data_IF_763372305942
#
_entry.id   IF_763372305942
#
_cell.length_a   1.000
_cell.length_b   1.000
_cell.length_c   1.000
_cell.angle_alpha   90.00
_cell.angle_beta   90.00
_cell.angle_gamma   90.00
#
_symmetry.space_group_name_H-M   'P 1'
#
loop_
_entity.id
_entity.type
_entity.pdbx_description
1 polymer ?
#
# COMPACT_ATOMS: atom_id res chain seq x y z
N UNK A 1 18.52 7.91 6.51
CA UNK A 1 17.38 7.88 7.40
C UNK A 1 16.71 6.97 8.27
N UNK A 2 17.05 6.59 8.74
CA UNK A 2 16.56 5.21 9.50
C UNK A 2 14.87 4.72 9.10
N UNK A 3 14.41 3.88 8.81
CA UNK A 3 12.76 3.63 8.80
C UNK A 3 12.64 3.08 9.78
N UNK A 4 11.70 3.10 10.78
CA UNK A 4 10.73 3.06 12.00
C UNK A 4 9.46 2.12 11.74
N UNK A 5 10.02 0.92 11.94
CA UNK A 5 8.81 -0.37 12.19
C UNK A 5 8.26 -1.05 12.75
N UNK A 6 7.03 -1.28 13.42
CA UNK A 6 6.14 -1.66 13.80
C UNK A 6 5.83 -3.04 13.36
N UNK A 7 6.11 -3.72 13.93
CA UNK A 7 4.87 -5.24 13.77
C UNK A 7 4.05 -5.93 14.61
N UNK A 8 2.59 -6.44 14.46
CA UNK A 8 1.25 -6.47 14.07
C UNK A 8 1.27 -7.51 14.18
N UNK A 9 1.15 -8.51 14.66
CA UNK A 9 0.86 -10.35 14.64
C UNK A 9 0.54 -10.49 15.82
N UNK A 10 -0.34 -11.50 16.21
CA UNK A 10 -0.71 -12.38 17.11
C UNK A 10 0.07 -13.71 17.67
N UNK A 11 0.68 -13.92 16.57
CA UNK A 11 1.73 -15.04 16.79
C UNK A 11 3.66 -14.67 17.84
N UNK A 12 3.47 -14.91 18.56
CA UNK A 12 4.71 -14.30 19.20
C UNK A 12 5.99 -14.60 18.37
N UNK A 13 6.08 -15.85 17.91
CA UNK A 13 7.15 -16.37 17.11
C UNK A 13 7.04 -15.54 15.83
N UNK A 14 6.47 -15.37 14.99
CA UNK A 14 6.55 -14.49 14.36
C UNK A 14 6.93 -12.83 14.15
N UNK A 15 6.48 -12.25 15.52
CA UNK A 15 6.92 -11.20 16.12
C UNK A 15 8.41 -10.85 15.89
N UNK A 16 8.83 -11.82 16.30
CA UNK A 16 10.38 -12.21 17.16
C UNK A 16 10.98 -12.55 16.07
N UNK A 17 10.60 -13.38 14.99
CA UNK A 17 11.14 -13.93 13.87
C UNK A 17 11.76 -12.38 13.05
N UNK A 18 10.50 -11.63 12.82
CA UNK A 18 11.07 -10.74 12.15
C UNK A 18 11.20 -9.35 12.28
N UNK A 19 11.30 -9.28 13.78
CA UNK A 19 12.47 -8.22 15.07
C UNK A 19 13.57 -8.39 14.58
N UNK A 20 14.05 -9.99 14.82
CA UNK A 20 15.12 -10.36 14.25
C UNK A 20 15.54 -9.72 12.99
N UNK A 21 15.29 -10.55 11.87
CA UNK A 21 15.58 -10.29 10.59
C UNK A 21 15.78 -8.69 10.01
N UNK A 22 14.72 -7.97 9.98
CA UNK A 22 14.60 -6.43 9.89
C UNK A 22 15.71 -6.15 10.65
N UNK A 23 16.09 -5.86 12.22
CA UNK A 23 17.31 -5.08 13.17
C UNK A 23 18.70 -5.75 12.31
N UNK A 24 18.57 -6.43 11.41
CA UNK A 24 20.05 -6.88 10.88
C UNK A 24 20.05 -5.77 9.83
N UNK A 25 19.43 -5.13 9.60
CA UNK A 25 19.41 -3.91 8.07
C UNK A 25 19.58 -3.26 8.92
N UNK A 26 20.53 -2.27 8.39
CA UNK A 26 21.42 -1.31 8.43
C UNK A 26 19.97 0.43 9.05
N UNK A 27 19.61 -0.05 7.80
CA UNK A 27 18.43 1.08 7.71
C UNK A 27 17.27 0.64 7.87
N UNK A 28 17.01 0.01 8.86
CA UNK A 28 15.54 -0.04 9.62
C UNK A 28 15.91 -0.57 10.77
N UNK A 29 14.92 -0.01 11.49
CA UNK A 29 15.15 -0.27 13.09
C UNK A 29 13.26 -0.77 13.71
N UNK A 30 12.83 -1.50 14.34
CA UNK A 30 11.87 -2.49 14.82
C UNK A 30 11.91 -1.58 16.10
N UNK A 31 10.88 -0.35 16.16
CA UNK A 31 10.59 0.08 16.97
C UNK A 31 9.40 0.17 18.20
N UNK A 32 8.60 -1.50 18.00
CA UNK A 32 7.60 -2.02 18.56
C UNK A 32 7.03 -2.90 18.22
N UNK A 33 6.51 -3.73 18.85
CA UNK A 33 5.81 -4.83 18.53
C UNK A 33 3.87 -4.92 19.56
N UNK A 34 2.87 -5.00 18.27
CA UNK A 34 1.28 -5.37 18.80
C UNK A 34 1.21 -6.46 19.07
N UNK A 35 0.58 -7.14 19.40
CA UNK A 35 -0.15 -8.46 19.47
C UNK A 35 -1.38 -8.63 18.58
N UNK A 36 -2.56 -7.61 18.62
CA UNK A 36 -3.68 -7.23 17.64
C UNK A 36 -4.00 -5.83 17.55
N UNK A 37 -5.18 -5.37 16.87
CA UNK A 37 -5.27 -4.48 16.24
C UNK A 37 -5.51 -3.25 17.32
N UNK A 38 -5.93 -3.40 18.23
CA UNK A 38 -6.12 -2.33 19.52
C UNK A 38 -4.94 -1.98 20.02
N UNK A 39 -3.88 -3.01 20.15
CA UNK A 39 -2.36 -2.44 21.02
C UNK A 39 -1.74 -1.93 19.64
N UNK A 40 -2.23 -2.24 18.21
CA UNK A 40 -1.58 -1.44 17.28
C UNK A 40 -2.01 -0.22 17.09
N UNK A 41 -3.27 0.40 17.07
CA UNK A 41 -3.20 1.48 17.11
C UNK A 41 -2.95 2.37 18.48
N UNK A 42 -3.03 1.96 19.93
CA UNK A 42 -2.62 2.56 20.93
C UNK A 42 -0.80 2.68 20.75
N UNK A 43 -0.04 1.62 20.16
CA UNK A 43 1.86 1.72 20.13
C UNK A 43 1.63 2.69 18.97
N UNK A 44 1.32 2.68 17.41
CA UNK A 44 1.17 3.40 16.80
C UNK A 44 1.03 5.32 16.92
N UNK A 45 0.49 5.50 17.67
CA UNK A 45 0.04 7.12 18.31
C UNK A 45 1.18 7.38 19.33
N UNK A 46 1.91 6.30 20.19
CA UNK A 46 2.89 7.08 20.55
C UNK A 46 4.42 6.71 19.93
N UNK A 47 4.80 5.32 19.25
CA UNK A 47 5.62 5.21 18.10
C UNK A 47 6.18 5.97 17.48
N UNK A 48 4.42 6.10 16.46
CA UNK A 48 4.84 7.16 15.67
C UNK A 48 5.68 6.10 14.65
N UNK A 49 5.57 5.00 14.02
CA UNK A 49 6.40 3.90 12.72
C UNK A 49 6.02 4.57 11.72
N UNK A 50 7.25 4.40 10.90
CA UNK A 50 7.01 5.10 9.24
C UNK A 50 5.92 3.83 8.73
N UNK A 51 6.44 2.89 8.75
CA UNK A 51 5.77 2.00 8.57
C UNK A 51 5.29 0.69 9.81
N UNK A 52 4.10 -0.20 9.39
CA UNK A 52 3.52 -1.14 9.96
C UNK A 52 3.27 -2.19 9.23
N UNK A 53 4.05 -3.67 9.64
CA UNK A 53 3.54 -4.98 9.56
C UNK A 53 2.65 -5.54 10.13
N UNK A 54 1.00 -5.75 8.95
CA UNK A 54 0.33 -5.68 9.79
C UNK A 54 -0.19 -7.38 9.43
N UNK A 55 -0.76 -8.27 9.88
CA UNK A 55 -0.91 -9.40 9.80
C UNK A 55 -2.77 -9.29 9.48
N UNK A 56 -2.97 -9.88 8.94
CA UNK A 56 -4.64 -9.88 8.36
C UNK A 56 -5.77 -10.54 9.54
N UNK A 57 -5.49 -11.25 9.97
CA UNK A 57 -5.99 -12.57 11.08
C UNK A 57 -5.77 -12.13 12.48
N UNK A 58 -6.19 -11.50 13.41
CA UNK A 58 -6.02 -10.94 14.52
C UNK A 58 -7.19 -11.43 15.22
N UNK A 59 -7.08 -11.54 17.26
CA UNK A 59 -7.93 -11.55 18.13
C UNK A 59 -8.62 -10.12 18.15
N UNK A 60 -10.06 -9.70 19.13
CA UNK A 60 -9.94 -8.35 19.38
C UNK A 60 -10.42 -7.77 17.96
N UNK A 61 -9.58 -7.01 16.95
CA UNK A 61 -9.64 -6.37 16.02
C UNK A 61 -8.43 -6.50 15.04
N UNK A 62 -8.99 -6.96 13.97
CA UNK A 62 -8.29 -7.82 12.66
C UNK A 62 -7.55 -6.38 12.30
N UNK A 63 -6.42 -7.21 11.48
CA UNK A 63 -5.85 -6.39 10.84
C UNK A 63 -6.55 -5.42 9.24
N UNK A 64 -7.28 -5.96 8.97
CA UNK A 64 -7.78 -4.96 8.46
C UNK A 64 -8.28 -3.78 8.56
N UNK A 65 -9.62 -3.63 9.83
CA UNK A 65 -9.85 -2.71 10.31
C UNK A 65 -8.80 -1.72 11.45
N UNK A 66 -8.14 -2.36 11.68
CA UNK A 66 -6.74 -1.84 12.21
C UNK A 66 -5.69 -1.03 11.02
N UNK A 67 -5.90 -1.45 10.02
CA UNK A 67 -5.45 -0.58 8.27
C UNK A 67 -6.21 0.19 8.26
N UNK A 68 -7.83 0.74 8.18
CA UNK A 68 -8.47 1.41 7.53
C UNK A 68 -8.57 2.71 9.17
N UNK A 69 -8.56 2.39 10.35
CA UNK A 69 -8.15 3.33 11.40
C UNK A 69 -6.67 3.80 11.60
N UNK A 70 -5.72 3.23 11.59
CA UNK A 70 -4.33 3.44 10.85
C UNK A 70 -4.33 4.94 10.25
N UNK A 71 -5.05 4.59 8.93
CA UNK A 71 -4.87 5.18 7.77
C UNK A 71 -5.96 5.95 7.19
N UNK A 72 -6.59 6.38 8.27
CA UNK A 72 -7.68 7.44 8.46
C UNK A 72 -7.21 9.01 7.99
N UNK A 73 -8.16 9.62 7.42
CA UNK A 73 -7.45 11.34 7.64
C UNK A 73 -8.05 11.78 9.31
N UNK A 74 -7.72 12.60 9.62
CA UNK A 74 -6.65 14.11 9.12
C UNK A 74 -5.05 13.81 9.05
N UNK A 75 -4.64 12.80 9.91
CA UNK A 75 -3.33 13.15 10.45
C UNK A 75 -2.43 11.82 10.15
N UNK A 76 -2.56 10.52 9.25
CA UNK A 76 -2.07 9.33 9.04
C UNK A 76 -0.81 9.26 8.02
N UNK A 77 0.19 9.83 8.74
CA UNK A 77 1.48 9.33 7.36
C UNK A 77 2.18 7.83 7.43
N UNK A 78 1.45 7.19 8.67
CA UNK A 78 1.47 5.82 8.58
C UNK A 78 1.37 4.94 7.18
N UNK A 79 2.21 4.24 6.84
CA UNK A 79 2.06 3.04 5.88
C UNK A 79 2.25 1.72 6.25
N UNK A 80 1.31 1.37 5.68
CA UNK A 80 1.03 -0.58 5.98
C UNK A 80 0.87 -1.20 4.84
N UNK A 81 1.92 -2.20 5.53
CA UNK A 81 2.33 -3.29 4.63
C UNK A 81 1.52 -4.67 5.73
N UNK A 82 0.46 -5.02 4.69
CA UNK A 82 -0.15 -5.75 4.77
C UNK A 82 0.64 -7.54 4.83
N UNK A 83 0.34 -8.52 5.75
CA UNK A 83 0.81 -9.86 5.80
C UNK A 83 0.22 -10.72 5.95
N UNK A 84 0.37 -11.81 5.14
CA UNK A 84 -0.77 -13.31 5.37
C UNK A 84 0.38 -14.36 4.55
N UNK A 85 -0.60 -15.26 5.24
CA UNK A 85 -0.06 -16.94 5.48
C UNK A 85 -0.65 -17.28 3.95
N UNK A 86 -1.62 -17.01 3.45
CA UNK A 86 -2.36 -18.02 2.39
C UNK A 86 -3.57 -17.27 1.39
N UNK A 87 -4.35 -17.61 0.68
CA UNK A 87 -5.51 -16.97 0.22
C UNK A 87 -5.76 -15.43 -0.32
N UNK A 88 -4.91 -14.95 -1.04
CA UNK A 88 -4.68 -13.91 -1.91
C UNK A 88 -5.57 -13.05 -2.22
N UNK A 89 -6.97 -13.80 -2.14
CA UNK A 89 -7.62 -13.03 -2.83
C UNK A 89 -8.58 -11.88 -2.67
N UNK A 90 -9.52 -13.05 -1.36
CA UNK A 90 -10.91 -12.02 -0.56
C UNK A 90 -9.74 -10.55 0.26
N UNK A 91 -8.85 -10.94 0.59
CA UNK A 91 -8.24 -10.09 1.75
C UNK A 91 -7.61 -8.91 1.33
N UNK A 92 -6.18 -9.10 0.11
CA UNK A 92 -6.04 -7.96 -0.56
C UNK A 92 -6.77 -6.82 -1.50
N UNK A 93 -7.78 -6.89 -1.58
CA UNK A 93 -9.17 -5.59 -2.22
C UNK A 93 -9.33 -5.01 -0.99
N UNK A 94 -9.93 -5.77 -0.08
CA UNK A 94 -9.72 -5.41 1.47
C UNK A 94 -9.23 -4.33 1.99
N UNK A 95 -8.09 -5.08 2.38
CA UNK A 95 -6.79 -4.28 2.86
C UNK A 95 -6.14 -2.97 1.80
N UNK A 96 -6.45 -3.16 0.84
CA UNK A 96 -6.09 -2.33 -0.44
C UNK A 96 -7.13 -0.60 -0.04
N UNK A 97 -8.21 -1.31 0.06
CA UNK A 97 -9.77 0.14 0.70
C UNK A 97 -9.09 0.41 1.62
N UNK A 98 -8.91 -0.56 2.70
CA UNK A 98 -8.57 -0.04 3.46
C UNK A 98 -7.69 1.31 4.37
N UNK A 99 -6.97 1.41 2.91
CA UNK A 99 -5.58 2.10 3.07
C UNK A 99 -4.10 1.24 3.13
N UNK A 100 -4.32 -0.10 2.80
CA UNK A 100 -3.05 -0.75 2.86
C UNK A 100 -1.93 0.12 1.62
N UNK A 101 -0.47 0.21 2.11
CA UNK A 101 0.37 0.44 1.06
C UNK A 101 1.09 -0.01 0.12
N UNK A 102 0.89 -1.47 0.87
CA UNK A 102 1.09 -3.16 0.30
C UNK A 102 1.00 -4.24 0.68
N UNK A 103 1.42 -5.37 0.36
CA UNK A 103 0.95 -6.50 0.71
C UNK A 103 2.20 -7.21 0.29
N UNK A 104 2.05 -8.53 1.67
CA UNK A 104 3.43 -9.38 1.26
C UNK A 104 3.35 -10.73 1.40
N UNK A 105 3.50 -11.74 1.41
CA UNK A 105 3.47 -13.28 1.77
C UNK A 105 4.44 -13.39 2.86
N UNK A 106 3.63 -14.03 4.44
CA UNK A 106 4.60 -15.00 5.29
C UNK A 106 5.72 -15.55 4.94
N UNK A 107 5.64 -16.01 4.06
CA UNK A 107 6.61 -17.07 3.33
C UNK A 107 7.76 -16.52 2.52
N UNK A 108 7.44 -15.05 2.34
CA UNK A 108 8.94 -14.71 1.69
C UNK A 108 9.89 -14.27 3.06
N UNK A 109 10.89 -14.18 1.80
CA UNK A 109 12.48 -14.15 2.85
C UNK A 109 13.01 -12.96 2.94
N UNK A 110 13.83 -12.69 3.69
CA UNK A 110 13.98 -11.53 4.50
C UNK A 110 14.47 -10.94 3.85
N UNK A 111 15.32 -10.73 2.37
CA UNK A 111 15.77 -9.85 1.57
C UNK A 111 14.31 -9.09 0.95
N UNK A 112 13.29 -10.14 0.55
CA UNK A 112 12.16 -9.44 -0.01
C UNK A 112 11.50 -8.63 1.10
N UNK A 113 11.26 -9.14 2.72
CA UNK A 113 10.32 -8.60 3.50
C UNK A 113 11.07 -6.88 3.40
N UNK A 114 12.75 -6.98 3.86
CA UNK A 114 13.27 -5.81 3.94
C UNK A 114 13.13 -5.01 3.02
N UNK A 115 13.37 -5.01 1.49
CA UNK A 115 13.42 -4.32 0.35
C UNK A 115 11.67 -3.69 0.69
N UNK A 116 10.70 -4.55 0.52
CA UNK A 116 9.01 -4.00 0.96
C UNK A 116 9.07 -3.44 1.40
N UNK A 117 9.62 -3.44 2.93
CA UNK A 117 9.68 -1.77 3.84
C UNK A 117 10.26 -0.62 3.04
N UNK A 118 11.59 -0.84 2.82
CA UNK A 118 12.10 -0.15 2.30
C UNK A 118 11.16 1.03 0.64
N UNK A 119 10.42 -0.23 -0.15
CA UNK A 119 9.78 0.31 -1.17
C UNK A 119 8.13 1.38 -0.68
N UNK A 120 7.71 0.65 0.51
CA UNK A 120 6.47 1.17 1.18
C UNK A 120 6.67 2.40 1.95
N UNK A 121 7.82 2.79 2.29
CA UNK A 121 8.50 3.42 3.13
C UNK A 121 8.80 4.88 2.33
N UNK A 122 9.47 4.54 0.58
CA UNK A 122 9.33 5.62 -0.10
C UNK A 122 8.33 5.68 -0.30
N UNK A 123 6.79 5.78 -0.38
CA UNK A 123 5.78 5.67 -1.04
C UNK A 123 5.79 5.23 -2.42
N UNK A 124 6.38 4.04 -2.68
CA UNK A 124 5.97 3.74 -3.65
C UNK A 124 5.40 1.94 -3.48
N UNK A 125 4.71 1.70 -4.68
CA UNK A 125 3.65 0.77 -4.59
C UNK A 125 4.90 -1.04 -4.64
N UNK A 126 4.41 -1.49 -3.70
CA UNK A 126 5.11 -2.50 -3.89
C UNK A 126 3.68 -3.61 -4.34
N UNK A 127 3.24 -3.10 -5.38
CA UNK A 127 1.98 -4.40 -5.89
C UNK A 127 3.11 -5.29 -7.25
N UNK A 128 3.19 -6.43 -6.41
CA UNK A 128 4.27 -7.29 -7.66
C UNK A 128 3.18 -7.36 -9.11
N UNK A 129 3.35 -7.68 -9.73
CA UNK A 129 2.45 -7.56 -11.46
C UNK A 129 1.54 -8.64 -11.46
N UNK A 130 1.93 -9.80 -10.79
CA UNK A 130 0.69 -10.32 -10.22
C UNK A 130 -0.06 -10.08 -9.11
N UNK A 131 -0.14 -9.34 -8.06
CA UNK A 131 -1.18 -9.02 -7.31
C UNK A 131 -1.98 -7.54 -8.07
N UNK A 132 -1.31 -6.92 -8.65
CA UNK A 132 -1.59 -5.65 -9.61
C UNK A 132 -3.03 -6.53 -10.51
N UNK A 133 -2.57 -7.54 -11.45
CA UNK A 133 -3.65 -8.11 -11.94
C UNK A 133 -4.22 -8.80 -11.50
N UNK A 134 -4.37 -9.16 -10.33
CA UNK A 134 -5.55 -9.97 -9.41
C UNK A 134 -6.20 -9.07 -8.66
N UNK A 135 -5.87 -7.46 -8.27
CA UNK A 135 -6.77 -6.60 -8.06
C UNK A 135 -7.25 -6.08 -9.12
N UNK A 136 -7.06 -5.43 -10.31
CA UNK A 136 -7.86 -5.56 -11.32
C UNK A 136 -9.01 -6.77 -11.82
N UNK A 137 -8.69 -8.25 -11.59
CA UNK A 137 -9.80 -8.85 -11.89
C UNK A 137 -10.68 -8.50 -10.68
N UNK A 138 -10.39 -8.71 -9.74
CA UNK A 138 -11.19 -8.51 -8.39
C UNK A 138 -12.21 -7.02 -8.63
N UNK A 139 -11.40 -6.22 -8.93
CA UNK A 139 -12.20 -4.66 -9.50
C UNK A 139 -13.40 -5.29 -10.35
N UNK A 140 -12.87 -5.89 -11.50
CA UNK A 140 -14.14 -6.38 -12.54
C UNK A 140 -15.28 -7.10 -12.15
N UNK A 141 -15.28 -7.79 -10.95
CA UNK A 141 -16.21 -8.88 -10.27
C UNK A 141 -17.06 -8.44 -10.17
N UNK A 142 -16.80 -6.90 -8.95
CA UNK A 142 -17.82 -5.90 -8.18
C UNK A 142 -18.63 -5.27 -8.76
N UNK A 143 -20.16 -5.79 -8.81
CA UNK A 143 -20.91 -5.19 -9.20
C UNK A 143 -21.24 -3.67 -8.55
N UNK A 144 -21.24 -2.25 -9.26
CA UNK A 144 -21.81 -1.70 -8.46
C UNK A 144 -20.79 -0.55 -7.35
N UNK A 145 -19.22 -0.19 -7.33
CA UNK A 145 -18.98 0.66 -6.54
C UNK A 145 -19.50 1.86 -7.16
N UNK A 146 -20.16 2.97 -6.56
CA UNK A 146 -20.24 4.01 -6.29
C UNK A 146 -19.98 5.04 -7.04
N UNK A 147 -20.15 5.32 -8.28
CA UNK A 147 -19.20 5.97 -9.69
C UNK A 147 -19.36 7.27 -9.20
N UNK A 148 -19.87 8.04 -8.80
CA UNK A 148 -20.50 9.62 -8.89
C UNK A 148 -19.90 10.70 -7.99
N UNK A 149 -19.51 10.40 -6.90
CA UNK A 149 -18.39 12.01 -6.21
C UNK A 149 -16.96 11.75 -6.86
N UNK A 150 -16.31 11.08 -7.02
CA UNK A 150 -14.60 10.58 -7.47
C UNK A 150 -14.41 11.07 -8.62
N UNK A 151 -15.41 11.22 -10.11
CA UNK A 151 -14.84 11.25 -10.93
C UNK A 151 -14.97 13.30 -11.13
N UNK A 152 -15.30 14.00 -10.27
CA UNK A 152 -15.52 15.35 -10.27
C UNK A 152 -13.68 15.36 -9.75
N UNK A 153 -13.15 14.74 -9.44
CA UNK A 153 -11.53 14.89 -8.75
C UNK A 153 -10.91 14.38 -9.51
N UNK A 154 -10.71 13.57 -10.89
CA UNK A 154 -10.02 13.44 -11.73
C UNK A 154 -10.13 14.55 -12.51
N UNK A 155 -11.20 15.78 -12.65
CA UNK A 155 -10.91 16.50 -13.19
C UNK A 155 -10.07 17.86 -12.65
N UNK A 156 -8.81 18.00 -11.71
CA UNK A 156 -8.14 18.64 -11.12
C UNK A 156 -6.71 17.88 -11.34
N UNK A 157 -6.74 17.17 -12.24
CA UNK A 157 -5.37 16.80 -13.16
C UNK A 157 -5.53 16.67 -14.40
N UNK A 158 -3.83 17.35 -14.70
CA UNK A 158 -3.63 17.37 -16.09
C UNK A 158 -3.84 16.21 -17.14
N UNK A 159 -3.92 16.49 -18.52
CA UNK A 159 -3.96 15.49 -19.52
C UNK A 159 -2.36 14.35 -18.95
N UNK A 160 -1.29 15.15 -18.91
CA UNK A 160 -0.29 14.43 -18.17
C UNK A 160 -0.05 13.56 -17.22
N UNK A 161 -0.65 14.08 -16.01
CA UNK A 161 -1.16 13.46 -14.97
C UNK A 161 -2.33 12.21 -15.09
N UNK A 162 -2.93 12.28 -15.58
CA UNK A 162 -3.93 11.31 -16.07
C UNK A 162 -3.47 10.13 -16.83
N UNK A 163 -2.70 10.25 -17.63
CA UNK A 163 -2.11 9.35 -18.38
C UNK A 163 -1.29 8.57 -17.66
N UNK A 164 -0.10 9.45 -16.65
CA UNK A 164 0.53 8.82 -15.72
C UNK A 164 0.14 8.21 -15.17
N UNK A 165 -1.34 8.44 -14.39
CA UNK A 165 -1.97 8.17 -13.11
C UNK A 165 -2.97 6.56 -13.77
N UNK A 166 -3.43 6.81 -15.02
CA UNK A 166 -3.54 5.46 -16.13
C UNK A 166 -2.37 4.44 -15.90
N UNK A 167 -1.06 4.50 -16.42
CA UNK A 167 0.13 3.72 -16.50
C UNK A 167 0.21 2.98 -14.57
N UNK A 168 0.39 4.10 -13.79
CA UNK A 168 0.38 3.76 -12.74
C UNK A 168 -0.54 2.30 -12.11
N UNK A 169 -1.88 2.80 -12.50
CA UNK A 169 -3.00 1.63 -11.93
C UNK A 169 -3.08 0.48 -13.34
N UNK A 170 -2.15 0.63 -14.50
CA UNK A 170 -1.70 -0.41 -14.84
C UNK A 170 -0.27 -1.82 -14.72
N UNK A 171 0.08 -0.81 -13.66
CA UNK A 171 1.64 -1.72 -12.30
C UNK A 171 2.28 -1.08 -13.10
N UNK A 172 2.67 -0.33 -13.93
CA UNK A 172 4.23 0.09 -14.48
C UNK A 172 5.08 0.99 -13.25
N UNK A 173 5.88 0.30 -13.30
CA UNK A 173 7.37 1.10 -12.84
C UNK A 173 7.43 2.59 -13.16
N UNK A 174 8.33 3.38 -12.16
CA UNK A 174 8.30 4.83 -12.38
C UNK A 174 9.61 4.63 -14.07
N UNK A 175 10.34 3.98 -13.98
CA UNK A 175 11.45 3.90 -15.38
C UNK A 175 10.33 3.23 -16.43
N UNK A 176 9.73 1.94 -16.31
CA UNK A 176 8.84 1.78 -18.36
C UNK A 176 7.59 3.24 -17.94
N UNK A 177 7.33 3.53 -16.91
CA UNK A 177 6.66 4.73 -17.47
C UNK A 177 7.17 6.03 -18.54
N UNK A 178 8.53 6.21 -17.78
CA UNK A 178 9.94 7.43 -17.98
C UNK A 178 9.79 6.93 -19.90
N UNK A 179 10.31 5.60 -20.17
CA UNK A 179 10.37 4.76 -21.15
C UNK A 179 9.30 5.12 -22.24
N UNK A 180 7.80 4.33 -21.80
CA UNK A 180 6.79 4.89 -22.74
C UNK A 180 6.30 6.34 -22.79
N UNK A 181 6.91 7.49 -21.89
CA UNK A 181 6.17 8.51 -22.17
C UNK A 181 7.31 9.34 -22.74
N UNK A 182 8.45 8.53 -22.83
CA UNK A 182 9.99 9.26 -23.45
C UNK A 182 10.35 10.53 -22.49
N UNK A 183 10.46 10.17 -21.15
CA UNK A 183 10.53 11.46 -20.28
C UNK A 183 11.89 10.97 -19.56
N UNK A 184 12.78 11.77 -18.27
CA UNK A 184 13.28 11.69 -17.74
C UNK A 184 12.51 10.39 -16.38
N UNK A 185 13.14 9.60 -15.69
CA UNK A 185 11.96 9.12 -14.66
C UNK A 185 11.71 10.26 -13.51
N UNK A 186 13.28 11.04 -13.49
CA UNK A 186 12.96 11.83 -12.60
C UNK A 186 11.77 12.58 -12.49
N UNK A 187 11.30 13.16 -14.02
CA UNK A 187 10.00 13.71 -14.51
C UNK A 187 8.29 12.72 -14.11
N UNK A 188 8.45 11.58 -14.28
CA UNK A 188 7.25 10.83 -13.83
C UNK A 188 7.42 10.77 -12.44
N UNK A 189 8.23 10.79 -11.32
CA UNK A 189 8.46 11.29 -10.17
C UNK A 189 7.91 12.19 -9.75
N UNK A 190 8.25 13.26 -10.17
CA UNK A 190 7.41 14.80 -10.03
C UNK A 190 5.97 14.47 -10.29
N UNK A 191 5.15 13.84 -11.56
CA UNK A 191 4.25 13.86 -11.60
C UNK A 191 3.69 12.87 -10.74
N UNK A 192 3.92 11.99 -10.32
CA UNK A 192 3.48 11.04 -9.08
C UNK A 192 3.41 11.64 -7.71
N UNK A 193 4.18 12.77 -7.57
CA UNK A 193 3.77 13.56 -6.32
C UNK A 193 3.25 14.54 -6.26
N UNK A 194 3.01 14.88 -7.62
CA UNK A 194 1.71 15.91 -7.88
C UNK A 194 0.08 15.61 -7.77
N UNK A 195 0.48 14.45 -8.40
CA UNK A 195 -0.88 13.28 -8.62
C UNK A 195 -1.49 12.95 -6.94
N UNK A 196 -0.84 12.59 -6.30
CA UNK A 196 -0.73 12.75 -4.80
C UNK A 196 -1.36 13.46 -4.11
N UNK A 197 -0.65 14.43 -4.02
CA UNK A 197 -1.11 15.85 -3.34
C UNK A 197 -2.59 16.30 -3.86
N UNK A 198 -2.58 16.13 -5.22
CA UNK A 198 -3.63 16.98 -5.85
C UNK A 198 -4.99 15.74 -5.02
N UNK A 199 -4.59 14.38 -5.31
CA UNK A 199 -5.73 13.61 -4.77
C UNK A 199 -5.74 13.19 -3.61
N UNK A 200 -4.82 14.19 -2.96
CA UNK A 200 -4.71 13.60 -1.10
C UNK A 200 -5.02 12.36 -1.11
N UNK A 201 -3.86 11.75 -1.78
CA UNK A 201 -3.11 10.12 -1.17
C UNK A 201 -1.78 9.67 -0.76
N UNK A 202 -2.07 8.72 -0.08
CA UNK A 202 -0.98 8.59 0.58
C UNK A 202 0.43 7.88 -0.46
N UNK A 203 0.14 7.30 -0.72
CA UNK A 203 1.11 6.70 -2.03
C UNK A 203 0.98 6.21 -3.43
N UNK A 204 1.32 5.41 -3.98
CA UNK A 204 1.61 4.79 -5.42
C UNK A 204 0.30 3.69 -5.37
N UNK A 205 -0.15 2.97 -4.25
CA UNK A 205 -1.20 2.10 -4.34
C UNK A 205 -2.56 2.78 -4.33
N UNK A 206 -2.72 3.42 -3.53
CA UNK A 206 -3.92 4.23 -3.35
C UNK A 206 -4.09 4.90 -4.51
N UNK A 207 -3.01 5.59 -5.51
CA UNK A 207 -3.26 6.33 -7.06
C UNK A 207 -3.83 4.93 -7.82
N UNK A 208 -3.26 3.89 -7.63
CA UNK A 208 -3.90 2.50 -8.43
C UNK A 208 -5.56 2.37 -7.95
N UNK A 209 -5.49 2.38 -7.00
CA UNK A 209 -7.00 2.08 -6.23
C UNK A 209 -8.04 2.84 -6.92
N UNK A 210 -7.43 4.22 -6.68
CA UNK A 210 -8.61 5.40 -6.86
C UNK A 210 -8.77 5.59 -8.90
N UNK A 211 -7.86 5.16 -9.45
CA UNK A 211 -7.61 4.90 -10.56
C UNK A 211 -8.91 4.00 -11.21
N UNK A 212 -8.73 2.68 -10.87
CA UNK A 212 -9.94 1.59 -10.78
C UNK A 212 -11.56 2.46 -10.30
N UNK A 213 -11.47 2.60 -9.08
CA UNK A 213 -12.54 3.34 -8.30
C UNK A 213 -13.41 4.13 -9.16
N UNK A 214 -12.80 5.35 -9.51
CA UNK A 214 -12.92 5.89 -10.50
C UNK A 214 -13.43 5.95 -11.67
N UNK A 215 -12.86 4.31 -12.56
CA UNK A 215 -13.62 3.94 -13.91
C UNK A 215 -12.69 4.56 -14.92
N UNK A 216 -11.20 5.07 -14.37
CA UNK A 216 -10.46 6.22 -15.21
C UNK A 216 -9.98 5.07 -15.99
N UNK A 217 -9.95 3.67 -15.29
CA UNK A 217 -9.12 2.54 -16.46
C UNK A 217 -10.02 1.41 -15.75
N UNK A 218 -10.13 0.67 -16.89
CA UNK A 218 -10.81 -0.58 -16.56
C UNK A 218 -9.99 -1.71 -17.06
N UNK A 219 -10.50 -3.02 -16.46
CA UNK A 219 -9.64 -4.23 -16.57
C UNK A 219 -10.40 -4.54 -18.40
N UNK A 220 -8.55 -5.05 -18.65
CA UNK A 220 -8.98 -5.36 -19.99
C UNK A 220 -8.85 -6.65 -19.80
N UNK A 221 -10.17 -6.81 -20.34
CA UNK A 221 -10.90 -8.34 -20.90
C UNK A 221 -11.78 -8.56 -19.96
N UNK A 222 -13.07 -8.64 -19.95
CA UNK A 222 -14.58 -9.21 -20.00
C UNK A 222 -15.45 -8.26 -20.49
#
# INVERSE_FOLDING_TARGET
MTIRVMIVDDQMMVRQGFTVLLNLEPDIEVVGQAVDGLDALEKAAELRPDVVLMDVRMPQLGGIEATRRLTSPPQSTVKVLVLTTFDLDEYVYEALRAGASGFLLKDASAAELAQAVRVVAAGEALLAPTVTKRLIAEFARLPGAPRTPLKDRVGDLTERETEVLSLIANGLSNAEIATRLVVAEQTVKTHVSRILVKLNLRDRTQAAVFAYETGLVRPAGY
#
